data_IF_378293846816
#
_entry.id   IF_378293846816
#
_cell.length_a   1.000
_cell.length_b   1.000
_cell.length_c   1.000
_cell.angle_alpha   90.00
_cell.angle_beta   90.00
_cell.angle_gamma   90.00
#
_symmetry.space_group_name_H-M   'P 1'
#
loop_
_entity.id
_entity.type
_entity.pdbx_description
1 polymer ?
#
# COMPACT_ATOMS: atom_id res chain seq x y z
N UNK A 1 17.81 -0.53 5.61
CA UNK A 1 17.86 -0.21 7.14
C UNK A 1 17.30 -1.43 8.09
N UNK A 2 18.18 -2.00 8.90
CA UNK A 2 17.54 -3.04 9.72
C UNK A 2 16.86 -2.23 11.05
N UNK A 3 15.38 -3.06 11.49
CA UNK A 3 14.77 -2.50 12.80
C UNK A 3 15.79 -1.94 13.79
N UNK A 4 15.85 -0.95 15.17
CA UNK A 4 16.18 -1.46 15.83
C UNK A 4 15.99 -1.73 16.83
N UNK A 5 17.05 -2.49 17.48
CA UNK A 5 16.72 -3.23 18.85
C UNK A 5 16.58 -2.75 19.95
N UNK A 6 15.45 -2.66 20.58
CA UNK A 6 14.75 -1.80 22.19
C UNK A 6 15.79 -2.79 23.17
N UNK A 7 16.13 -1.88 24.10
CA UNK A 7 17.40 -2.10 25.09
C UNK A 7 16.69 -1.36 26.31
N UNK A 8 15.65 -1.01 26.28
CA UNK A 8 14.80 -0.04 27.41
C UNK A 8 14.39 -0.84 28.75
N UNK A 9 14.60 -2.11 27.85
CA UNK A 9 14.69 -2.88 29.35
C UNK A 9 13.07 -3.33 29.72
N UNK A 10 11.91 -3.08 28.68
CA UNK A 10 10.25 -2.82 28.66
C UNK A 10 10.29 -3.47 27.71
N UNK A 11 9.24 -4.32 27.14
CA UNK A 11 8.88 -5.03 25.74
C UNK A 11 7.98 -3.92 25.27
N UNK A 12 7.19 -3.73 26.47
CA UNK A 12 6.15 -2.60 25.62
C UNK A 12 6.35 -1.57 25.22
N UNK A 13 7.85 -1.29 25.23
CA UNK A 13 7.96 0.08 24.53
C UNK A 13 8.95 -0.52 22.93
N UNK A 14 8.37 -1.80 22.52
CA UNK A 14 9.65 -1.95 20.95
C UNK A 14 8.67 -0.97 20.03
N UNK A 15 7.58 -0.84 20.33
CA UNK A 15 6.77 0.12 19.20
C UNK A 15 7.62 1.02 19.33
N UNK A 16 8.63 1.85 19.84
CA UNK A 16 9.00 3.34 19.66
C UNK A 16 10.66 3.03 19.13
N UNK A 17 10.84 1.49 19.25
CA UNK A 17 12.53 1.57 18.60
C UNK A 17 12.25 0.82 16.86
N UNK A 18 10.75 0.51 16.76
CA UNK A 18 10.32 0.13 15.25
C UNK A 18 10.02 1.15 14.69
N UNK A 19 9.08 2.13 14.86
CA UNK A 19 8.72 3.47 14.97
C UNK A 19 9.54 4.58 14.59
N UNK A 20 10.69 4.65 15.31
CA UNK A 20 12.06 5.33 15.11
C UNK A 20 12.19 4.92 14.14
N UNK A 21 12.71 3.28 13.93
CA UNK A 21 13.46 2.80 12.80
C UNK A 21 12.77 3.01 11.47
N UNK A 22 11.25 3.08 10.94
CA UNK A 22 10.30 3.49 10.27
C UNK A 22 10.73 4.99 9.81
N UNK A 23 10.20 6.15 10.63
CA UNK A 23 10.56 7.16 10.33
C UNK A 23 11.90 7.69 9.84
N UNK A 24 13.07 7.42 10.44
CA UNK A 24 14.15 7.30 9.83
C UNK A 24 14.75 6.56 8.45
N UNK A 25 13.71 5.54 8.27
CA UNK A 25 13.48 4.80 6.75
C UNK A 25 13.07 5.93 5.51
N UNK A 26 11.74 6.16 6.05
CA UNK A 26 11.25 7.35 5.10
C UNK A 26 11.87 8.46 5.35
N UNK A 27 12.59 9.15 6.10
CA UNK A 27 13.36 10.10 5.71
C UNK A 27 14.29 9.62 4.76
N UNK A 28 15.50 8.73 4.88
CA UNK A 28 16.34 8.33 4.27
C UNK A 28 15.55 8.57 2.86
N UNK A 29 14.32 7.55 2.56
CA UNK A 29 14.26 7.82 1.28
C UNK A 29 13.82 8.70 0.10
N UNK A 30 13.67 9.84 0.80
CA UNK A 30 13.50 11.45 0.70
C UNK A 30 14.79 11.67 -0.34
N UNK A 31 15.83 11.11 0.43
CA UNK A 31 16.92 11.53 -0.23
C UNK A 31 17.48 10.97 -1.42
N UNK A 32 17.69 11.71 -2.96
CA UNK A 32 17.62 11.73 -4.03
C UNK A 32 18.94 11.09 -3.97
N UNK A 33 19.37 9.87 -4.74
CA UNK A 33 20.67 9.32 -5.28
C UNK A 33 20.90 7.52 -4.01
N UNK A 34 20.00 8.16 -2.94
CA UNK A 34 19.42 6.73 -1.98
C UNK A 34 18.64 5.93 -1.99
N UNK A 35 19.24 4.86 -2.55
CA UNK A 35 17.81 3.65 -2.52
C UNK A 35 17.74 2.90 -1.67
N UNK A 36 16.59 2.81 -0.55
CA UNK A 36 16.60 2.16 0.97
C UNK A 36 15.73 0.89 0.58
N UNK A 37 16.05 0.08 1.35
CA UNK A 37 15.01 -1.11 1.10
C UNK A 37 13.83 -0.92 1.88
N UNK A 38 12.89 -1.39 2.02
CA UNK A 38 11.13 -1.69 2.37
C UNK A 38 11.37 -2.15 3.42
N UNK A 39 10.63 -1.54 4.00
CA UNK A 39 9.79 -2.52 5.76
C UNK A 39 10.11 -3.73 6.17
N UNK A 40 9.19 -4.46 4.99
CA UNK A 40 8.95 -5.81 5.12
C UNK A 40 9.99 -6.69 5.05
N UNK A 41 10.53 -6.82 3.97
CA UNK A 41 12.14 -7.09 3.86
C UNK A 41 13.14 -6.93 5.14
N UNK A 42 12.99 -5.53 5.12
CA UNK A 42 14.09 -5.78 6.50
C UNK A 42 13.57 -5.96 8.01
N UNK A 43 12.32 -5.98 7.99
CA UNK A 43 12.07 -6.60 9.22
C UNK A 43 12.27 -8.68 9.23
N UNK A 44 12.35 -9.16 8.15
CA UNK A 44 12.63 -10.50 7.62
C UNK A 44 13.70 -11.04 8.16
N UNK A 45 14.72 -9.93 7.70
CA UNK A 45 15.95 -10.36 7.90
C UNK A 45 16.84 -9.79 9.63
N UNK A 46 15.69 -8.82 10.27
CA UNK A 46 15.82 -8.41 11.27
C UNK A 46 17.09 -9.44 12.55
N UNK A 47 16.69 -10.31 12.27
CA UNK A 47 18.16 -11.12 13.09
C UNK A 47 18.94 -11.60 12.62
N UNK A 48 19.36 -11.25 10.97
CA UNK A 48 20.60 -11.63 10.66
C UNK A 48 21.85 -10.64 11.07
N UNK A 49 22.72 -11.54 11.02
CA UNK A 49 23.75 -10.73 10.63
C UNK A 49 24.05 -9.31 9.81
N UNK A 50 24.86 -8.35 10.01
CA UNK A 50 24.83 -7.65 8.79
C UNK A 50 25.35 -8.17 7.18
N UNK A 51 26.12 -8.73 7.41
CA UNK A 51 26.66 -9.53 6.34
C UNK A 51 25.41 -10.39 5.65
N UNK A 52 25.00 -11.56 6.27
CA UNK A 52 23.44 -12.04 5.98
C UNK A 52 22.44 -11.43 5.33
N UNK A 53 22.08 -10.16 6.29
CA UNK A 53 20.86 -9.15 5.63
C UNK A 53 21.59 -8.54 4.12
N UNK A 54 22.93 -8.02 4.42
CA UNK A 54 23.05 -7.47 3.07
C UNK A 54 22.81 -7.94 1.79
N UNK A 55 23.34 -9.32 1.86
CA UNK A 55 23.41 -10.58 0.80
C UNK A 55 21.79 -10.65 0.13
N UNK A 56 21.19 -11.32 1.84
CA UNK A 56 19.60 -11.36 0.93
C UNK A 56 18.69 -10.29 0.57
N UNK A 57 19.41 -9.34 0.71
CA UNK A 57 18.58 -7.88 0.55
C UNK A 57 19.30 -7.18 -0.65
N UNK A 58 20.30 -7.72 -1.28
CA UNK A 58 21.48 -7.02 -2.73
C UNK A 58 21.39 -5.73 -1.86
N UNK A 59 22.33 -5.82 -1.12
CA UNK A 59 22.41 -4.04 -0.84
C UNK A 59 23.84 -4.10 -0.30
N UNK A 60 25.04 -2.52 -0.54
CA UNK A 60 26.05 -2.54 -0.20
C UNK A 60 26.03 -2.11 1.04
N UNK A 61 25.04 -1.58 2.00
CA UNK A 61 25.30 -0.93 3.30
C UNK A 61 24.00 -1.00 3.99
N UNK A 62 24.24 -1.58 5.32
CA UNK A 62 23.09 -2.03 6.48
C UNK A 62 23.61 -0.87 7.85
N UNK A 63 22.30 0.02 7.73
CA UNK A 63 22.13 0.51 8.43
C UNK A 63 21.18 -0.32 9.72
N UNK A 64 22.12 -0.39 11.22
CA UNK A 64 21.59 -0.82 12.09
C UNK A 64 22.03 -0.01 13.74
N UNK A 65 20.91 -0.71 14.61
CA UNK A 65 21.24 0.80 15.88
C UNK A 65 20.33 -0.54 17.16
N UNK A 66 20.54 0.19 17.91
CA UNK A 66 19.41 0.27 19.46
C UNK A 66 18.81 1.33 20.16
N UNK A 67 17.59 1.47 20.30
CA UNK A 67 17.15 2.31 21.39
C UNK A 67 17.16 2.04 22.68
N UNK A 68 17.72 2.76 23.75
CA UNK A 68 17.00 2.90 25.41
C UNK A 68 16.48 4.07 25.38
N UNK A 69 15.42 3.96 26.18
CA UNK A 69 14.81 5.03 26.31
C UNK A 69 14.29 4.97 27.95
N UNK A 70 14.81 5.89 28.69
CA UNK A 70 14.52 6.56 30.37
C UNK A 70 13.40 7.65 30.24
N UNK A 71 12.91 7.82 31.70
CA UNK A 71 11.90 8.90 31.56
C UNK A 71 12.95 10.24 31.48
N UNK A 72 13.93 9.96 31.52
CA UNK A 72 15.32 11.54 31.37
C UNK A 72 15.73 11.27 30.03
N UNK A 73 16.01 10.53 29.67
CA UNK A 73 16.94 10.17 28.08
C UNK A 73 16.41 9.33 27.14
N UNK A 74 16.52 9.67 25.59
CA UNK A 74 16.97 8.73 24.99
C UNK A 74 18.09 8.32 24.27
N UNK A 75 18.63 7.62 24.47
CA UNK A 75 19.85 7.13 23.40
C UNK A 75 19.86 5.93 22.62
N UNK A 76 20.38 6.55 21.47
CA UNK A 76 20.33 5.99 19.71
C UNK A 76 21.74 5.29 19.81
N UNK A 77 22.06 4.55 19.45
CA UNK A 77 23.44 4.29 18.68
C UNK A 77 22.91 3.68 17.42
N UNK A 78 23.63 4.06 16.53
CA UNK A 78 23.63 3.90 15.14
C UNK A 78 24.66 3.28 14.21
N UNK A 79 25.03 2.68 13.75
CA UNK A 79 25.85 1.96 12.85
C UNK A 79 26.19 1.79 11.66
N UNK A 80 26.92 2.33 10.49
CA UNK A 80 26.50 1.99 8.88
C UNK A 80 27.64 0.79 9.02
N UNK A 81 27.55 -0.28 8.51
CA UNK A 81 28.16 -1.51 8.09
C UNK A 81 27.95 -1.75 6.88
N UNK A 82 29.13 -1.77 6.43
CA UNK A 82 29.80 -2.36 5.07
C UNK A 82 28.80 -3.95 4.19
N UNK A 83 28.24 -3.99 3.95
CA UNK A 83 27.51 -5.10 3.60
C UNK A 83 28.21 -6.24 3.01
N UNK A 84 29.50 -5.93 2.16
CA UNK A 84 30.58 -7.07 1.76
C UNK A 84 31.58 -7.46 2.86
N UNK A 85 32.37 -6.62 3.73
CA UNK A 85 32.96 -6.94 4.46
C UNK A 85 32.55 -7.40 6.06
N UNK A 86 31.53 -6.64 6.18
CA UNK A 86 31.45 -6.76 7.87
C UNK A 86 31.65 -5.73 8.43
N UNK A 87 32.35 -5.08 7.70
CA UNK A 87 33.14 -3.96 8.66
C UNK A 87 32.50 -2.24 9.17
N UNK A 88 32.30 -1.80 10.50
CA UNK A 88 31.28 -0.90 10.67
C UNK A 88 32.44 0.50 10.02
N UNK A 89 31.80 1.07 9.12
CA UNK A 89 31.99 2.78 8.07
C UNK A 89 32.11 3.70 9.07
N UNK A 90 30.33 3.56 10.04
CA UNK A 90 30.17 4.86 11.01
C UNK A 90 29.16 4.10 11.84
N UNK A 91 29.69 4.63 12.89
CA UNK A 91 29.13 4.69 14.36
C UNK A 91 28.78 5.90 15.04
N UNK A 92 27.80 5.88 15.79
CA UNK A 92 27.30 7.48 16.98
C UNK A 92 26.30 6.85 17.59
N UNK A 93 26.49 7.65 18.94
CA UNK A 93 25.68 7.61 19.61
C UNK A 93 25.00 8.92 19.99
N UNK A 94 23.54 9.11 20.22
CA UNK A 94 22.79 10.06 20.39
C UNK A 94 22.52 10.24 21.68
N UNK A 95 22.48 10.45 22.74
CA UNK A 95 21.89 11.44 24.39
C UNK A 95 21.44 12.37 23.58
N UNK A 96 20.04 12.61 23.82
CA UNK A 96 18.99 13.29 23.94
C UNK A 96 17.65 13.13 24.80
N UNK A 97 17.05 14.36 25.23
CA UNK A 97 15.68 14.18 25.78
C UNK A 97 14.87 13.89 24.86
N UNK A 98 13.67 13.31 25.79
CA UNK A 98 12.70 12.36 25.47
C UNK A 98 11.65 13.72 24.27
N UNK A 99 11.74 14.73 23.83
CA UNK A 99 11.61 15.88 23.20
C UNK A 99 12.06 16.19 21.80
N UNK A 100 13.27 15.49 22.16
CA UNK A 100 13.90 15.33 20.94
C UNK A 100 14.52 14.82 19.88
N UNK A 101 13.25 13.75 19.63
CA UNK A 101 13.24 12.34 18.81
C UNK A 101 13.06 13.01 17.50
N UNK A 102 12.69 13.78 17.07
CA UNK A 102 12.63 14.34 15.43
C UNK A 102 14.52 14.98 14.95
N UNK A 103 15.00 15.31 16.09
CA UNK A 103 16.49 15.76 16.02
C UNK A 103 17.41 14.76 16.28
N UNK A 104 17.13 13.90 16.27
CA UNK A 104 18.11 12.54 16.36
C UNK A 104 17.60 11.73 15.38
N UNK A 105 16.72 11.47 14.75
CA UNK A 105 16.49 11.42 13.27
C UNK A 105 16.82 11.59 12.46
N UNK A 106 16.73 13.50 11.90
CA UNK A 106 17.55 14.29 11.32
C UNK A 106 18.84 14.32 11.47
N UNK A 107 19.62 14.12 12.81
CA UNK A 107 21.14 14.27 13.00
C UNK A 107 21.57 12.86 12.47
N UNK A 108 20.52 11.83 12.62
CA UNK A 108 21.37 10.51 11.87
C UNK A 108 21.31 10.18 10.27
N UNK A 109 20.39 10.54 9.78
CA UNK A 109 20.34 11.18 8.36
C UNK A 109 20.98 11.73 7.63
N UNK A 110 21.45 12.69 8.54
CA UNK A 110 22.58 13.22 8.10
C UNK A 110 24.02 12.58 7.60
N UNK A 111 24.15 12.13 9.35
CA UNK A 111 25.46 11.24 9.36
C UNK A 111 25.73 10.34 8.27
N UNK A 112 24.57 9.91 7.89
CA UNK A 112 24.38 8.66 7.26
C UNK A 112 24.79 9.14 5.59
N UNK A 113 23.74 10.15 5.40
CA UNK A 113 24.20 10.72 4.27
C UNK A 113 25.83 11.02 3.89
N UNK A 114 26.23 11.84 4.84
CA UNK A 114 27.38 12.05 4.80
C UNK A 114 28.47 10.53 4.68
N UNK A 115 28.40 9.46 5.52
CA UNK A 115 29.21 8.72 5.88
C UNK A 115 28.84 8.05 3.95
N UNK A 116 28.23 8.02 3.37
CA UNK A 116 27.83 7.45 1.81
C UNK A 116 28.12 8.78 1.41
N UNK A 117 28.70 9.82 1.21
CA UNK A 117 29.30 10.85 0.43
C UNK A 117 27.91 10.76 -0.14
N UNK A 118 26.49 11.42 0.06
CA UNK A 118 26.02 11.99 -0.51
C UNK A 118 25.77 13.39 -0.34
N UNK A 119 25.77 14.64 -1.73
CA UNK A 119 25.66 15.78 -1.01
C UNK A 119 24.27 15.94 -0.48
N UNK A 120 23.66 16.50 0.33
CA UNK A 120 23.13 17.37 1.12
C UNK A 120 23.01 18.56 1.10
N UNK A 121 22.29 19.42 -0.33
CA UNK A 121 21.84 20.64 0.29
C UNK A 121 21.40 21.33 0.96
N UNK A 122 20.65 22.66 1.33
CA UNK A 122 20.03 22.71 2.31
C UNK A 122 18.83 22.68 2.14
N UNK A 123 18.19 22.41 0.96
CA UNK A 123 16.88 21.84 0.49
C UNK A 123 16.41 20.13 0.92
N UNK A 124 17.84 19.64 1.30
CA UNK A 124 17.76 18.02 1.09
C UNK A 124 17.57 17.79 2.80
N UNK A 125 17.97 18.67 3.45
CA UNK A 125 18.31 18.93 4.96
C UNK A 125 17.05 18.93 5.44
N UNK A 126 15.81 20.29 4.48
CA UNK A 126 14.94 20.33 5.04
C UNK A 126 14.15 19.16 4.72
N UNK A 127 13.77 18.93 4.10
CA UNK A 127 13.15 17.76 3.65
C UNK A 127 13.52 16.53 4.95
N UNK A 128 14.48 16.52 5.95
CA UNK A 128 14.51 15.22 6.84
C UNK A 128 13.58 15.42 7.89
N UNK A 129 13.29 16.92 8.42
CA UNK A 129 12.23 17.03 9.36
C UNK A 129 10.51 17.25 8.91
N UNK A 130 10.54 17.17 7.69
CA UNK A 130 9.23 17.89 7.09
C UNK A 130 8.19 16.90 7.63
N UNK A 131 7.05 17.15 8.01
CA UNK A 131 5.71 16.99 8.74
C UNK A 131 5.73 15.99 9.85
N UNK A 132 7.02 16.07 10.73
CA UNK A 132 7.08 15.81 12.49
C UNK A 132 6.48 16.76 13.41
N UNK A 133 6.54 16.32 14.56
CA UNK A 133 5.80 17.10 15.63
C UNK A 133 7.48 17.32 16.59
N UNK A 134 7.28 18.02 17.15
CA UNK A 134 8.00 18.62 18.49
C UNK A 134 7.26 18.19 19.79
N UNK A 135 5.68 17.44 19.92
CA UNK A 135 4.95 17.27 21.56
C UNK A 135 5.36 15.73 21.21
N UNK A 136 6.12 15.49 22.30
CA UNK A 136 6.53 13.84 22.23
C UNK A 136 5.04 13.00 23.00
N UNK A 137 4.57 13.19 23.05
CA UNK A 137 3.29 12.14 23.52
C UNK A 137 2.44 12.44 21.88
N UNK A 138 2.47 13.40 21.45
CA UNK A 138 1.26 13.05 19.95
C UNK A 138 2.60 12.37 19.18
N UNK A 139 3.53 12.07 19.28
CA UNK A 139 4.57 11.29 18.07
C UNK A 139 4.37 9.97 18.91
N UNK A 140 4.38 10.10 20.63
CA UNK A 140 3.85 8.18 20.39
C UNK A 140 2.84 8.14 20.38
N UNK A 141 2.01 8.12 20.04
CA UNK A 141 0.41 8.37 19.94
C UNK A 141 0.58 7.83 18.65
N UNK A 142 0.97 8.40 17.76
CA UNK A 142 1.37 7.86 16.25
C UNK A 142 2.04 6.79 15.89
N UNK A 143 3.03 6.50 17.08
CA UNK A 143 4.00 4.91 16.80
C UNK A 143 3.59 4.14 17.80
N UNK A 144 1.74 4.20 18.30
CA UNK A 144 1.26 3.36 19.17
C UNK A 144 -0.01 3.26 17.47
N UNK A 145 -0.05 3.93 17.08
CA UNK A 145 -1.34 3.58 15.85
C UNK A 145 -0.38 2.81 14.84
N UNK A 146 0.62 3.60 14.35
CA UNK A 146 1.44 2.69 13.23
C UNK A 146 1.55 1.13 13.88
N UNK A 147 1.69 1.27 15.13
CA UNK A 147 2.51 -0.55 15.70
C UNK A 147 0.64 -0.95 15.59
N UNK A 148 -0.58 -0.67 15.54
CA UNK A 148 -1.71 -1.50 15.35
C UNK A 148 -1.75 -2.36 14.20
N UNK A 149 -0.93 -1.44 13.06
CA UNK A 149 -1.11 -2.14 11.63
C UNK A 149 -0.15 -3.27 11.50
N UNK A 150 0.88 -3.59 12.25
CA UNK A 150 2.09 -4.34 12.32
C UNK A 150 1.05 -5.90 12.24
N UNK A 151 0.26 -6.24 12.10
CA UNK A 151 -0.13 -7.18 12.88
C UNK A 151 -1.71 -8.11 11.99
N UNK A 152 -2.42 -8.70 12.17
CA UNK A 152 -3.85 -8.93 11.38
C UNK A 152 -4.57 -7.38 10.85
N UNK A 153 -4.99 -7.39 9.98
CA UNK A 153 -5.84 -6.41 9.70
C UNK A 153 -7.21 -6.42 10.22
N UNK A 154 -7.80 -5.41 11.38
CA UNK A 154 -9.12 -5.81 11.61
C UNK A 154 -9.96 -4.35 11.65
N UNK A 155 -10.95 -4.47 11.83
CA UNK A 155 -11.99 -3.34 12.13
C UNK A 155 -11.82 -2.51 13.52
N UNK A 156 -11.71 -3.44 14.28
CA UNK A 156 -11.23 -2.85 15.99
C UNK A 156 -9.92 -2.70 16.00
N UNK A 157 -9.02 -2.80 15.21
CA UNK A 157 -7.63 -2.15 15.25
C UNK A 157 -7.59 -0.50 14.55
N UNK A 158 -8.30 -0.95 13.54
CA UNK A 158 -8.06 0.72 12.29
C UNK A 158 -8.86 1.87 13.12
N UNK A 159 -9.90 0.90 14.07
CA UNK A 159 -10.76 2.41 14.11
C UNK A 159 -9.98 2.49 15.40
N UNK A 160 -9.18 1.64 16.58
CA UNK A 160 -8.10 2.06 17.66
C UNK A 160 -7.21 2.70 17.17
N UNK A 161 -6.57 2.90 16.25
CA UNK A 161 -5.02 3.22 15.56
C UNK A 161 -5.76 4.85 15.29
N UNK A 162 -7.17 5.14 14.75
CA UNK A 162 -7.96 6.61 14.17
C UNK A 162 -8.17 7.24 15.94
N UNK A 163 -8.62 6.53 16.80
CA UNK A 163 -8.40 6.84 18.18
C UNK A 163 -7.13 7.83 18.63
N UNK A 164 -6.11 6.50 18.64
CA UNK A 164 -5.10 7.49 18.69
C UNK A 164 -4.37 8.59 17.97
N UNK A 165 -4.07 8.43 16.94
CA UNK A 165 -4.68 9.81 15.57
C UNK A 165 -5.08 10.65 15.71
N UNK A 166 -6.19 10.53 16.47
CA UNK A 166 -6.94 11.90 16.81
C UNK A 166 -6.71 12.28 18.11
N UNK A 167 -6.22 11.64 19.22
CA UNK A 167 -5.53 12.23 20.34
C UNK A 167 -4.35 12.52 20.04
N UNK A 168 -3.48 12.34 18.99
CA UNK A 168 -2.10 13.07 18.57
C UNK A 168 -1.84 14.39 18.17
N UNK A 169 -3.41 14.51 17.17
CA UNK A 169 -4.10 15.89 16.28
C UNK A 169 -4.41 16.64 18.00
N UNK A 170 -5.27 16.35 18.28
CA UNK A 170 -5.61 17.04 20.12
C UNK A 170 -4.37 17.84 20.02
N UNK A 171 -3.50 16.30 20.56
CA UNK A 171 -1.69 17.38 21.40
C UNK A 171 -1.41 18.42 20.21
N UNK A 172 -1.14 17.68 19.19
CA UNK A 172 -0.90 18.55 18.66
C UNK A 172 -1.59 19.28 16.80
N UNK A 173 -1.88 20.04 16.97
CA UNK A 173 -2.85 21.12 15.33
C UNK A 173 -2.17 20.66 14.35
N UNK A 174 -0.90 20.83 14.52
CA UNK A 174 0.30 21.19 13.43
C UNK A 174 0.54 19.63 13.02
N UNK A 175 -0.05 18.30 13.29
CA UNK A 175 1.47 17.75 13.22
C UNK A 175 0.77 17.29 11.61
N UNK A 176 1.02 18.15 10.47
CA UNK A 176 1.04 17.17 9.45
C UNK A 176 0.72 15.45 8.73
N UNK A 177 1.59 14.83 9.43
CA UNK A 177 2.07 13.24 9.47
C UNK A 177 0.88 12.67 10.45
N UNK A 178 -0.08 13.19 11.25
CA UNK A 178 -0.87 12.71 11.71
C UNK A 178 -2.07 12.74 11.03
N UNK A 179 -2.18 14.19 10.55
CA UNK A 179 -3.30 13.99 9.03
C UNK A 179 -3.40 13.01 8.33
N UNK A 180 -2.22 13.55 7.67
CA UNK A 180 -1.93 12.47 6.35
C UNK A 180 -2.00 10.70 7.02
N UNK A 181 -2.06 10.57 7.88
CA UNK A 181 -2.48 9.13 8.70
C UNK A 181 -3.75 9.08 8.50
N UNK A 182 -4.48 9.98 9.41
CA UNK A 182 -5.87 9.87 9.41
C UNK A 182 -6.26 9.63 8.19
N UNK A 183 -5.84 10.71 7.22
CA UNK A 183 -6.80 10.52 5.55
C UNK A 183 -6.70 8.81 5.01
N UNK A 184 -5.61 8.45 5.03
CA UNK A 184 -5.46 7.30 4.66
C UNK A 184 -6.19 6.11 5.51
N UNK A 185 -6.22 6.16 6.81
CA UNK A 185 -7.10 5.24 7.73
C UNK A 185 -8.22 5.00 7.57
N UNK A 186 -8.97 6.40 7.68
CA UNK A 186 -10.61 7.24 7.01
C UNK A 186 -10.95 6.28 5.91
N UNK A 187 -10.40 6.94 5.04
CA UNK A 187 -10.28 5.82 3.46
C UNK A 187 -10.99 4.65 3.86
N UNK A 188 -9.89 3.63 4.47
CA UNK A 188 -9.72 2.18 4.68
C UNK A 188 -10.90 1.80 5.36
N UNK A 189 -10.89 2.34 6.14
CA UNK A 189 -11.99 2.08 7.02
C UNK A 189 -13.30 2.75 6.63
N UNK A 190 -13.72 3.67 5.93
CA UNK A 190 -14.67 3.83 5.14
C UNK A 190 -14.86 2.65 4.02
N UNK A 191 -13.75 2.39 3.18
CA UNK A 191 -14.10 1.27 2.19
C UNK A 191 -14.30 -0.42 2.44
N UNK A 192 -13.97 -0.91 3.90
CA UNK A 192 -13.90 -1.69 4.20
C UNK A 192 -14.67 -2.12 4.95
N UNK A 193 -14.93 -1.51 6.05
CA UNK A 193 -16.08 -1.45 7.03
C UNK A 193 -17.37 -0.68 7.47
N UNK A 194 -17.91 0.32 6.12
CA UNK A 194 -18.79 1.12 6.14
C UNK A 194 -20.19 0.11 5.88
N UNK A 195 -21.22 0.59 6.60
CA UNK A 195 -22.57 -0.67 7.05
C UNK A 195 -23.43 0.37 6.01
N UNK A 196 -23.07 1.46 4.89
CA UNK A 196 -23.98 1.81 4.06
C UNK A 196 -23.06 2.89 3.28
N UNK A 197 -23.76 3.41 1.78
CA UNK A 197 -23.38 4.36 1.46
C UNK A 197 -23.19 5.85 2.00
N UNK A 198 -23.74 6.02 3.09
CA UNK A 198 -23.69 7.54 3.92
C UNK A 198 -22.77 7.62 4.77
N UNK A 199 -22.34 6.56 5.28
CA UNK A 199 -21.23 6.27 6.25
C UNK A 199 -19.70 5.84 5.52
N UNK A 200 -19.97 6.06 3.93
CA UNK A 200 -18.83 5.50 3.29
C UNK A 200 -18.19 7.00 2.39
N UNK A 201 -19.83 7.65 1.73
CA UNK A 201 -19.74 8.61 1.95
C UNK A 201 -18.84 9.74 3.04
N UNK A 202 -19.33 9.97 4.18
CA UNK A 202 -19.16 10.50 5.25
C UNK A 202 -17.39 10.58 5.93
N UNK A 203 -17.16 9.25 5.95
CA UNK A 203 -15.53 8.87 5.74
C UNK A 203 -14.84 9.39 4.84
N UNK A 204 -15.27 9.21 3.68
CA UNK A 204 -14.11 10.01 2.43
C UNK A 204 -14.30 11.48 2.63
N UNK A 205 -15.31 11.89 2.48
CA UNK A 205 -15.23 13.45 3.20
C UNK A 205 -14.33 13.66 4.21
N UNK A 206 -14.34 12.93 5.45
CA UNK A 206 -13.59 13.25 6.61
C UNK A 206 -12.04 12.89 5.95
N UNK A 207 -11.17 11.54 5.45
CA UNK A 207 -10.47 11.49 4.41
C UNK A 207 -9.79 12.24 3.66
N UNK A 208 -10.89 13.14 2.74
CA UNK A 208 -10.12 14.24 1.71
C UNK A 208 -9.80 15.70 3.03
N UNK A 209 -10.84 15.59 3.58
CA UNK A 209 -10.55 16.88 4.58
C UNK A 209 -8.66 16.78 5.58
N UNK A 210 -8.71 15.46 6.01
CA UNK A 210 -7.42 15.30 6.44
C UNK A 210 -6.49 14.93 5.67
N UNK A 211 -6.02 14.95 4.80
CA UNK A 211 -5.58 14.86 3.69
C UNK A 211 -5.23 16.31 2.89
N UNK A 212 -5.81 17.22 2.96
CA UNK A 212 -5.93 18.48 2.56
C UNK A 212 -5.27 18.94 3.39
N UNK A 213 -5.42 18.80 4.90
CA UNK A 213 -4.74 19.89 6.11
C UNK A 213 -3.47 19.15 6.09
N UNK A 214 -3.06 17.89 5.74
CA UNK A 214 -1.37 17.17 5.95
C UNK A 214 -0.89 17.97 4.84
N UNK A 215 -1.25 18.37 3.41
CA UNK A 215 -1.25 19.30 2.30
C UNK A 215 -0.18 20.67 2.74
N UNK A 216 -2.03 21.17 3.69
CA UNK A 216 -1.87 22.79 4.01
C UNK A 216 -0.78 22.97 4.69
N UNK A 217 -0.48 22.22 6.35
CA UNK A 217 0.82 22.18 6.99
C UNK A 217 1.99 22.18 6.26
N UNK A 218 2.39 20.90 5.17
CA UNK A 218 3.46 20.69 5.04
C UNK A 218 3.14 19.65 3.54
N UNK A 219 3.47 21.32 2.48
CA UNK A 219 3.39 20.71 1.20
C UNK A 219 4.68 20.17 0.17
N UNK A 220 5.51 19.85 1.13
CA UNK A 220 6.79 18.73 0.55
C UNK A 220 6.59 17.15 1.46
N UNK A 221 5.69 17.21 2.17
CA UNK A 221 5.53 15.61 2.28
C UNK A 221 5.04 14.54 1.97
N UNK A 222 5.67 13.88 1.39
CA UNK A 222 5.55 13.01 0.14
C UNK A 222 4.09 11.98 1.15
N UNK A 223 3.77 11.45 1.79
CA UNK A 223 2.76 10.93 2.56
C UNK A 223 1.48 11.38 2.73
N UNK A 224 1.22 13.01 2.89
CA UNK A 224 0.36 13.54 2.52
C UNK A 224 0.09 13.96 0.98
N UNK A 225 0.72 13.79 -0.06
CA UNK A 225 0.42 13.96 -1.38
C UNK A 225 0.03 12.10 -1.65
N UNK A 226 0.37 11.60 -1.03
CA UNK A 226 0.22 9.98 -1.16
C UNK A 226 -0.97 9.55 -0.65
N UNK A 227 -1.37 9.88 0.79
CA UNK A 227 -2.36 10.16 1.26
C UNK A 227 -3.70 10.89 0.63
N UNK A 228 -3.69 11.76 -0.09
CA UNK A 228 -4.71 12.62 -1.16
C UNK A 228 -4.69 11.68 -2.50
N UNK A 229 -3.91 11.02 -2.84
CA UNK A 229 -3.99 10.75 -4.38
C UNK A 229 -4.97 9.48 -3.82
N UNK A 230 -4.45 8.26 -2.94
CA UNK A 230 -5.27 7.16 -2.14
C UNK A 230 -7.27 7.78 -2.14
N UNK A 231 -7.60 9.00 -1.41
CA UNK A 231 -8.35 8.93 -0.74
C UNK A 231 -9.10 9.27 -2.84
N UNK A 232 -8.62 10.21 -3.28
CA UNK A 232 -9.11 10.83 -4.38
C UNK A 232 -9.38 9.70 -5.30
N UNK A 233 -8.25 8.32 -5.46
CA UNK A 233 -8.95 7.45 -6.44
C UNK A 233 -10.17 6.51 -5.85
N UNK A 234 -9.90 5.93 -4.47
CA UNK A 234 -11.14 5.45 -3.62
C UNK A 234 -12.64 5.97 -4.15
N UNK A 235 -12.57 7.19 -4.23
CA UNK A 235 -13.60 8.32 -4.69
C UNK A 235 -13.64 8.39 -5.78
N UNK A 236 -13.19 7.42 -6.80
CA UNK A 236 -13.19 7.44 -8.43
C UNK A 236 -13.00 9.19 -9.07
N UNK A 237 -11.82 10.12 -7.91
CA UNK A 237 -11.74 11.22 -8.91
C UNK A 237 -10.31 11.00 -9.18
N UNK A 238 -10.50 10.02 -10.34
CA UNK A 238 -9.40 9.35 -11.48
C UNK A 238 -7.99 10.80 -12.02
N UNK A 239 -9.02 11.70 -12.70
CA UNK A 239 -7.71 12.74 -12.90
C UNK A 239 -7.06 13.39 -11.98
N UNK A 240 -7.67 13.94 -10.74
CA UNK A 240 -6.95 14.56 -9.45
C UNK A 240 -6.23 13.98 -8.44
N UNK A 241 -6.43 12.83 -8.50
CA UNK A 241 -5.44 11.46 -8.27
C UNK A 241 -4.00 11.43 -8.77
N UNK A 242 -3.91 11.54 -9.85
CA UNK A 242 -2.90 11.25 -10.86
C UNK A 242 -1.35 12.00 -10.49
N UNK A 243 -1.47 13.86 -10.36
CA UNK A 243 -0.95 14.34 -10.25
C UNK A 243 -0.20 14.67 -8.61
N UNK A 244 -1.58 13.81 -7.43
CA UNK A 244 -0.66 13.37 -6.19
C UNK A 244 -0.07 12.17 -6.26
N UNK A 245 -0.46 10.88 -6.52
CA UNK A 245 0.46 9.94 -6.99
C UNK A 245 2.13 10.17 -7.94
N UNK A 246 2.54 11.21 -8.68
CA UNK A 246 3.38 11.82 -9.18
C UNK A 246 4.14 12.57 -8.13
N UNK A 247 3.50 13.84 -7.53
CA UNK A 247 4.05 14.24 -6.23
C UNK A 247 4.85 13.44 -5.22
N UNK A 248 4.00 12.38 -5.02
CA UNK A 248 4.34 11.86 -3.82
C UNK A 248 5.89 11.08 -4.30
N UNK A 249 5.73 10.45 -5.40
CA UNK A 249 6.74 9.79 -5.86
C UNK A 249 8.03 10.48 -6.00
N UNK A 250 8.35 11.76 -6.72
CA UNK A 250 8.63 13.17 -6.64
C UNK A 250 9.11 13.13 -5.30
N UNK A 251 8.92 13.33 -4.29
CA UNK A 251 9.08 13.85 -3.06
C UNK A 251 9.93 12.40 -2.27
N UNK A 252 9.50 11.50 -2.48
CA UNK A 252 9.86 10.21 -2.28
C UNK A 252 10.48 9.16 -2.57
N UNK A 253 11.78 9.27 -3.74
CA UNK A 253 11.59 8.55 -5.38
C UNK A 253 12.24 6.86 -4.59
N UNK A 254 12.53 6.72 -2.98
CA UNK A 254 12.83 5.32 -3.09
C UNK A 254 11.79 4.89 -2.06
N UNK A 255 10.64 5.13 -1.58
CA UNK A 255 9.56 4.89 -0.87
C UNK A 255 8.71 3.78 -1.81
N UNK A 256 9.29 2.20 -1.46
CA UNK A 256 8.63 1.24 -1.92
C UNK A 256 7.24 1.16 -1.93
N UNK A 257 6.36 1.80 -0.79
CA UNK A 257 4.87 1.90 -0.66
C UNK A 257 4.24 2.21 -1.24
N UNK A 258 5.04 3.88 -1.82
CA UNK A 258 4.56 4.62 -2.82
C UNK A 258 4.67 4.25 -4.14
N UNK A 259 5.75 3.79 -4.68
CA UNK A 259 6.14 3.26 -5.41
C UNK A 259 5.06 1.73 -5.98
N UNK A 260 4.57 0.95 -5.20
CA UNK A 260 3.84 -0.22 -5.19
C UNK A 260 2.54 0.85 -5.45
N UNK A 261 1.79 1.27 -4.39
CA UNK A 261 0.39 1.90 -4.53
C UNK A 261 0.23 2.89 -6.05
N UNK A 262 1.38 3.50 -6.58
CA UNK A 262 1.11 4.33 -7.74
C UNK A 262 1.67 3.47 -8.93
N UNK A 263 2.54 2.17 -8.84
CA UNK A 263 1.90 1.21 -9.73
C UNK A 263 0.62 0.40 -9.74
N UNK A 264 -0.30 0.31 -8.97
CA UNK A 264 -1.42 -0.20 -8.95
C UNK A 264 -2.19 0.59 -10.03
N UNK A 265 -2.45 1.54 -8.83
CA UNK A 265 -3.18 2.87 -9.98
C UNK A 265 -2.70 3.36 -11.17
N UNK A 266 -1.57 3.24 -11.68
CA UNK A 266 -1.55 3.24 -13.13
C UNK A 266 -1.70 2.15 -14.09
N UNK A 267 -1.95 0.81 -13.35
CA UNK A 267 -2.20 -0.29 -13.62
C UNK A 267 -3.63 0.15 -14.17
N UNK A 268 -4.58 0.00 -12.75
CA UNK A 268 -5.76 0.40 -13.28
C UNK A 268 -6.49 1.34 -14.43
N UNK A 269 -5.56 2.49 -14.54
CA UNK A 269 -6.29 3.46 -15.67
C UNK A 269 -5.59 3.38 -16.50
N UNK A 270 -4.66 2.39 -17.02
CA UNK A 270 -4.39 1.86 -18.46
C UNK A 270 -2.75 2.55 -18.62
N UNK A 271 -2.18 2.53 -17.91
CA UNK A 271 -0.96 3.26 -18.24
C UNK A 271 0.41 2.17 -17.92
N UNK A 272 0.18 1.04 -18.83
CA UNK A 272 0.68 -0.69 -18.49
C UNK A 272 2.08 -0.48 -18.40
N UNK A 273 3.21 0.46 -19.17
CA UNK A 273 4.40 0.47 -18.99
C UNK A 273 5.04 0.73 -18.09
N UNK A 274 4.38 2.14 -17.52
CA UNK A 274 4.68 2.64 -16.58
C UNK A 274 4.80 2.04 -15.36
N UNK A 275 3.27 0.81 -15.24
CA UNK A 275 2.69 0.24 -13.96
C UNK A 275 3.50 -0.42 -13.64
N UNK A 276 4.23 -1.78 -15.08
CA UNK A 276 5.37 -2.59 -14.72
C UNK A 276 6.65 -2.50 -13.86
N UNK A 277 7.02 -0.96 -15.06
CA UNK A 277 8.50 0.00 -14.39
C UNK A 277 8.56 -0.03 -12.64
N UNK A 278 7.45 0.65 -12.40
CA UNK A 278 7.24 0.71 -11.04
C UNK A 278 7.32 -0.15 -10.11
N UNK A 279 6.16 -1.35 -10.23
CA UNK A 279 6.00 -2.47 -10.16
C UNK A 279 7.40 -3.09 -10.30
N UNK A 280 8.28 -3.12 -10.97
CA UNK A 280 9.81 -4.43 -11.24
C UNK A 280 10.71 -3.43 -10.23
N UNK A 281 10.29 -2.06 -10.08
CA UNK A 281 11.00 -1.22 -8.74
C UNK A 281 10.54 -1.46 -7.57
N UNK A 282 9.48 -1.48 -6.85
CA UNK A 282 9.00 -2.05 -5.77
C UNK A 282 9.72 -3.16 -5.35
N UNK A 283 9.38 -4.24 -5.97
CA UNK A 283 9.90 -5.86 -6.55
C UNK A 283 11.37 -5.28 -5.42
N UNK A 284 12.37 -4.74 -6.72
CA UNK A 284 13.66 -4.13 -6.23
C UNK A 284 13.76 -3.48 -4.67
N UNK A 285 13.05 -3.10 -4.42
CA UNK A 285 13.21 -2.19 -3.10
C UNK A 285 12.24 -2.98 -2.25
N UNK A 286 12.03 -3.65 -2.24
CA UNK A 286 11.40 -4.57 -1.08
C UNK A 286 11.00 -6.10 -1.31
N UNK A 287 12.76 -6.92 -1.74
CA UNK A 287 12.41 -8.41 -2.05
C UNK A 287 11.68 -8.79 -1.95
N UNK A 288 11.50 -9.12 -0.31
CA UNK A 288 11.03 -10.14 0.86
C UNK A 288 9.71 -9.81 0.68
N UNK A 289 9.02 -8.70 0.53
CA UNK A 289 7.50 -8.71 0.71
C UNK A 289 6.56 -9.05 -0.64
N UNK A 290 6.10 -10.03 -0.10
CA UNK A 290 4.77 -11.40 -0.91
C UNK A 290 4.10 -10.40 -1.73
N UNK A 291 3.28 -8.60 -0.97
CA UNK A 291 2.77 -7.84 -1.43
C UNK A 291 3.45 -6.82 -2.87
N UNK A 292 4.54 -6.60 -2.61
CA UNK A 292 4.93 -6.27 -3.96
C UNK A 292 5.29 -6.96 -5.12
N UNK A 293 5.04 -8.53 -4.59
CA UNK A 293 4.47 -9.60 -6.05
C UNK A 293 3.06 -9.90 -6.29
N UNK A 294 2.29 -9.36 -5.57
CA UNK A 294 1.02 -9.35 -5.55
C UNK A 294 0.78 -8.38 -6.42
N UNK A 295 1.42 -7.00 -6.23
CA UNK A 295 0.92 -5.32 -7.05
C UNK A 295 1.93 -5.98 -8.30
N UNK A 296 3.14 -6.53 -8.70
CA UNK A 296 3.43 -7.37 -10.12
C UNK A 296 2.70 -8.20 -10.92
N UNK A 297 1.77 -8.90 -10.45
CA UNK A 297 0.95 -9.67 -10.76
C UNK A 297 0.03 -9.16 -11.04
N UNK A 298 -0.48 -8.06 -10.39
CA UNK A 298 -1.67 -7.00 -10.77
C UNK A 298 -1.42 -6.05 -11.88
N UNK A 299 -0.22 -5.52 -12.34
CA UNK A 299 0.15 -5.00 -13.06
C UNK A 299 -0.04 -5.81 -14.65
N UNK A 300 0.44 -7.15 -14.40
CA UNK A 300 0.60 -8.10 -15.32
C UNK A 300 -0.76 -8.68 -15.91
N UNK A 301 -1.84 -8.90 -14.99
CA UNK A 301 -2.80 -8.64 -14.94
C UNK A 301 -3.64 -7.69 -15.98
N UNK A 302 -3.25 -6.38 -15.53
CA UNK A 302 -4.08 -5.36 -16.13
C UNK A 302 -3.33 -4.86 -17.76
N UNK A 303 -2.11 -5.82 -17.61
CA UNK A 303 -1.14 -5.79 -18.84
C UNK A 303 -1.88 -6.51 -20.29
N UNK A 304 -2.61 -7.44 -19.33
CA UNK A 304 -3.37 -9.29 -20.72
C UNK A 304 -1.85 -9.76 -20.67
N UNK A 305 -0.92 -9.86 -20.29
CA UNK A 305 0.58 -10.79 -19.85
C UNK A 305 0.18 -11.98 -19.11
N UNK A 306 -0.94 -12.59 -19.62
CA UNK A 306 -1.80 -13.35 -18.94
C UNK A 306 -0.67 -14.71 -18.26
N UNK A 307 0.07 -15.04 -19.27
CA UNK A 307 1.04 -16.29 -19.11
C UNK A 307 2.41 -15.62 -18.33
N UNK A 308 2.64 -14.76 -18.27
CA UNK A 308 3.53 -13.60 -17.63
C UNK A 308 3.13 -14.06 -15.85
N UNK A 309 1.76 -13.51 -15.61
CA UNK A 309 1.10 -13.82 -14.03
C UNK A 309 1.36 -15.32 -13.84
N UNK A 310 0.71 -16.57 -14.64
CA UNK A 310 1.15 -17.29 -14.18
C UNK A 310 2.63 -17.93 -13.87
N UNK A 311 3.45 -17.27 -14.88
CA UNK A 311 5.21 -17.34 -14.36
C UNK A 311 5.43 -16.90 -13.27
N UNK A 312 5.49 -15.19 -12.89
CA UNK A 312 5.79 -14.98 -11.63
C UNK A 312 4.86 -15.62 -10.73
N UNK A 313 3.52 -16.10 -10.48
CA UNK A 313 2.82 -16.48 -9.39
C UNK A 313 3.75 -17.89 -8.94
N UNK A 314 4.20 -18.79 -10.04
CA UNK A 314 4.90 -20.07 -9.48
C UNK A 314 6.18 -20.05 -9.11
N UNK A 315 6.98 -18.73 -9.60
CA UNK A 315 8.93 -18.38 -9.29
C UNK A 315 7.78 -18.02 -7.96
N UNK A 316 7.38 -17.08 -7.22
CA UNK A 316 6.99 -16.59 -5.84
C UNK A 316 6.31 -17.56 -4.93
N UNK A 317 5.38 -18.71 -5.19
CA UNK A 317 5.05 -19.78 -4.75
C UNK A 317 6.60 -20.76 -4.19
N UNK A 318 7.35 -20.81 -4.82
CA UNK A 318 8.46 -21.82 -4.84
C UNK A 318 9.21 -20.77 -3.80
N UNK A 319 9.27 -19.68 -3.95
CA UNK A 319 10.45 -18.57 -2.96
C UNK A 319 9.19 -18.53 -1.73
N UNK A 320 8.28 -18.40 -1.58
CA UNK A 320 7.82 -18.18 -0.31
C UNK A 320 6.71 -19.02 -0.20
N UNK A 321 6.63 -20.08 0.02
CA UNK A 321 5.43 -21.36 0.29
C UNK A 321 4.86 -21.35 1.40
N UNK A 322 5.26 -20.47 2.01
CA UNK A 322 4.67 -20.32 3.63
C UNK A 322 4.01 -19.29 3.91
N UNK A 323 3.98 -17.96 3.06
CA UNK A 323 3.71 -17.29 3.46
C UNK A 323 3.19 -16.45 2.15
N UNK A 324 3.25 -16.57 1.00
CA UNK A 324 2.74 -16.21 -0.30
C UNK A 324 1.87 -17.31 -0.47
N UNK A 325 0.12 -16.43 -1.31
CA UNK A 325 -1.19 -16.69 -1.50
C UNK A 325 -1.72 -16.32 -2.41
N UNK A 326 -1.12 -17.19 -4.32
CA UNK A 326 -1.79 -16.44 -4.88
C UNK A 326 -2.99 -15.37 -4.95
N UNK A 327 -2.79 -14.20 -5.80
CA UNK A 327 -3.69 -13.56 -5.80
C UNK A 327 -5.19 -13.73 -6.89
N UNK A 328 -5.89 -12.81 -6.52
CA UNK A 328 -7.38 -13.69 -7.91
C UNK A 328 -6.77 -13.38 -9.31
N UNK A 329 -5.81 -12.19 -9.04
CA UNK A 329 -5.45 -12.24 -11.02
C UNK A 329 -5.02 -13.26 -12.15
N UNK A 330 -4.03 -14.10 -10.72
CA UNK A 330 -3.56 -15.56 -11.12
C UNK A 330 -5.14 -17.07 -11.51
N UNK A 331 -5.66 -16.91 -10.47
CA UNK A 331 -6.86 -17.26 -11.10
C UNK A 331 -7.83 -16.68 -12.46
N UNK A 332 -8.04 -15.53 -12.31
CA UNK A 332 -8.62 -14.29 -13.48
C UNK A 332 -7.74 -14.84 -14.67
N UNK A 333 -6.61 -15.14 -14.81
CA UNK A 333 -5.09 -14.98 -16.00
C UNK A 333 -5.19 -16.72 -16.37
N UNK A 334 -5.76 -18.04 -15.44
CA UNK A 334 -6.16 -19.08 -16.12
C UNK A 334 -7.29 -19.31 -16.55
N UNK A 335 -8.61 -17.99 -16.56
CA UNK A 335 -9.74 -18.43 -16.86
C UNK A 335 -9.27 -17.89 -18.52
N UNK A 336 -8.45 -16.51 -18.50
CA UNK A 336 -8.25 -16.31 -19.80
C UNK A 336 -6.83 -16.95 -20.45
N UNK A 337 -6.15 -17.51 -19.97
CA UNK A 337 -5.63 -18.01 -21.09
C UNK A 337 -6.38 -19.76 -21.47
N UNK A 338 -7.43 -19.95 -21.09
CA UNK A 338 -8.31 -21.02 -21.09
C UNK A 338 -8.56 -22.60 -20.46
N UNK A 339 -7.39 -22.27 -19.49
CA UNK A 339 -6.66 -23.20 -18.57
C UNK A 339 -7.87 -23.52 -17.58
N UNK A 340 -9.62 -24.08 -18.14
CA UNK A 340 -10.40 -23.70 -17.03
C UNK A 340 -10.06 -24.61 -15.61
N UNK A 341 -9.86 -25.87 -16.21
CA UNK A 341 -9.87 -27.12 -14.96
C UNK A 341 -9.05 -26.44 -14.22
N UNK A 342 -7.74 -25.83 -13.97
CA UNK A 342 -7.37 -24.93 -13.17
C UNK A 342 -7.69 -23.69 -12.27
N UNK A 343 -8.23 -23.22 -13.11
CA UNK A 343 -9.37 -21.57 -12.74
C UNK A 343 -10.29 -22.68 -12.16
N UNK A 344 -10.99 -23.47 -12.14
CA UNK A 344 -11.86 -24.81 -11.27
C UNK A 344 -11.21 -25.15 -10.28
N UNK A 345 -10.16 -25.35 -9.62
CA UNK A 345 -9.36 -25.82 -8.53
C UNK A 345 -9.13 -24.69 -8.30
N UNK A 346 -8.53 -23.39 -8.38
CA UNK A 346 -8.25 -22.00 -7.70
C UNK A 346 -9.17 -21.64 -7.24
N UNK A 347 -10.66 -21.01 -7.46
CA UNK A 347 -11.55 -21.26 -7.40
C UNK A 347 -12.90 -21.85 -6.51
N UNK A 348 -12.36 -23.46 -6.49
CA UNK A 348 -13.08 -24.15 -5.91
C UNK A 348 -13.13 -23.88 -4.25
N UNK A 349 -14.27 -24.57 -3.71
CA UNK A 349 -15.02 -23.67 -2.23
C UNK A 349 -14.17 -23.79 -1.02
N UNK A 350 -13.87 -22.99 -0.47
CA UNK A 350 -12.97 -23.63 0.81
C UNK A 350 -14.03 -22.39 2.13
N UNK A 351 -13.41 -23.16 3.17
CA UNK A 351 -14.33 -22.21 4.26
C UNK A 351 -14.04 -21.03 4.14
N UNK A 352 -12.83 -20.61 3.68
CA UNK A 352 -11.76 -19.10 3.92
C UNK A 352 -12.63 -18.61 2.26
N UNK A 353 -13.41 -18.82 1.40
CA UNK A 353 -13.63 -18.10 0.04
C UNK A 353 -14.27 -16.81 0.25
N UNK A 354 -13.80 -15.76 0.33
CA UNK A 354 -14.56 -14.68 0.60
C UNK A 354 -15.44 -14.22 -1.42
N UNK A 355 -15.81 -12.94 -1.23
CA UNK A 355 -16.82 -12.74 -2.42
C UNK A 355 -15.83 -12.76 -3.29
N UNK A 356 -14.85 -12.43 -3.56
CA UNK A 356 -13.45 -12.22 -4.78
C UNK A 356 -13.58 -13.92 -5.92
N UNK A 357 -13.38 -14.76 -4.67
CA UNK A 357 -13.37 -16.59 -5.31
C UNK A 357 -15.17 -16.87 -5.75
N UNK A 358 -15.93 -16.32 -5.02
CA UNK A 358 -17.55 -16.31 -5.58
C UNK A 358 -17.79 -15.57 -7.08
N UNK A 359 -16.93 -14.58 -7.03
CA UNK A 359 -17.25 -13.88 -8.34
C UNK A 359 -16.12 -14.33 -9.21
N UNK A 360 -15.15 -14.98 -9.12
CA UNK A 360 -14.29 -15.89 -9.76
C UNK A 360 -14.36 -17.09 -10.83
N UNK A 361 -15.18 -17.49 -9.81
CA UNK A 361 -16.31 -18.91 -10.26
C UNK A 361 -17.71 -18.41 -10.61
N UNK A 362 -18.04 -17.59 -10.45
CA UNK A 362 -19.12 -16.90 -11.62
C UNK A 362 -18.55 -16.87 -12.73
N UNK A 363 -17.52 -16.09 -13.19
CA UNK A 363 -16.98 -15.60 -14.72
C UNK A 363 -16.25 -17.25 -14.87
N UNK A 364 -16.26 -17.69 -13.94
CA UNK A 364 -15.39 -19.69 -15.25
C UNK A 364 -16.75 -20.39 -15.54
N UNK A 365 -18.00 -20.35 -14.55
CA UNK A 365 -19.08 -20.78 -15.14
C UNK A 365 -19.54 -20.00 -15.95
N UNK A 366 -19.92 -18.68 -16.16
CA UNK A 366 -20.23 -18.17 -17.38
C UNK A 366 -19.68 -18.50 -18.94
N UNK A 367 -18.33 -18.24 -18.66
CA UNK A 367 -17.53 -18.81 -20.15
C UNK A 367 -17.97 -20.05 -20.42
N UNK A 368 -18.21 -21.07 -19.10
CA UNK A 368 -18.32 -22.56 -19.58
C UNK A 368 -19.75 -22.86 -19.91
N UNK A 369 -20.33 -21.56 -20.36
CA UNK A 369 -21.88 -21.77 -20.64
C UNK A 369 -23.11 -22.40 -19.19
N UNK A 370 -22.59 -22.81 -18.39
CA UNK A 370 -23.60 -22.53 -17.08
C UNK A 370 -24.07 -21.57 -16.29
N UNK A 371 -24.77 -21.20 -17.40
CA UNK A 371 -25.72 -19.75 -17.25
C UNK A 371 -26.04 -19.60 -15.67
N UNK A 372 -26.90 -21.14 -14.77
CA UNK A 372 -27.36 -21.68 -14.38
C UNK A 372 -26.12 -21.15 -12.77
N UNK A 373 -25.85 -22.06 -12.62
CA UNK A 373 -24.24 -22.08 -12.06
C UNK A 373 -23.87 -20.76 -11.64
N UNK A 374 -23.33 -19.74 -13.06
CA UNK A 374 -23.24 -18.29 -12.69
C UNK A 374 -24.22 -17.95 -12.16
N UNK A 375 -25.64 -17.52 -12.43
CA UNK A 375 -26.53 -16.87 -11.42
C UNK A 375 -26.50 -16.97 -10.37
N UNK A 376 -26.44 -18.73 -9.29
CA UNK A 376 -26.18 -19.25 -8.32
C UNK A 376 -25.35 -18.13 -7.94
N UNK A 377 -24.00 -17.93 -8.02
CA UNK A 377 -22.93 -17.12 -8.15
C UNK A 377 -23.00 -15.77 -7.22
N UNK A 378 -23.75 -14.90 -8.67
CA UNK A 378 -24.63 -13.67 -8.32
C UNK A 378 -25.66 -13.97 -6.95
N UNK A 379 -26.54 -14.48 -7.44
CA UNK A 379 -27.35 -14.50 -5.88
C UNK A 379 -26.40 -14.81 -4.68
N UNK A 380 -25.89 -15.72 -4.86
CA UNK A 380 -24.55 -16.24 -3.61
C UNK A 380 -23.95 -14.21 -3.11
N UNK A 381 -23.29 -13.90 -4.32
CA UNK A 381 -22.49 -12.10 -4.10
C UNK A 381 -23.56 -11.51 -2.89
N UNK A 382 -24.54 -11.30 -3.67
CA UNK A 382 -25.80 -10.53 -3.42
C UNK A 382 -25.55 -11.23 -1.73
N UNK A 383 -26.19 -12.28 -1.52
CA UNK A 383 -26.56 -12.48 0.09
C UNK A 383 -24.92 -12.13 0.62
N UNK A 384 -23.98 -12.11 0.16
CA UNK A 384 -22.81 -12.10 1.25
C UNK A 384 -22.31 -9.92 1.16
N UNK A 385 -22.49 -9.66 0.22
CA UNK A 385 -22.14 -8.67 0.37
C UNK A 385 -23.32 -7.30 -0.39
N UNK A 386 -24.55 -7.66 -0.75
CA UNK A 386 -25.45 -6.91 -0.68
C UNK A 386 -25.29 -6.22 -2.47
N UNK A 387 -25.30 -4.89 -1.96
CA UNK A 387 -24.70 -4.02 -3.58
C UNK A 387 -23.50 -3.77 -3.48
N UNK A 388 -22.26 -4.02 -3.06
CA UNK A 388 -21.41 -4.35 -2.94
C UNK A 388 -20.89 -5.42 -4.02
N UNK A 389 -22.02 -6.20 -4.10
CA UNK A 389 -21.37 -7.31 -5.74
C UNK A 389 -21.46 -6.45 -6.99
N UNK A 390 -22.03 -5.64 -6.66
CA UNK A 390 -22.38 -4.78 -7.95
C UNK A 390 -21.32 -5.05 -9.52
N UNK A 391 -20.22 -4.73 -9.35
CA UNK A 391 -18.98 -4.32 -10.41
C UNK A 391 -18.74 -6.22 -10.39
N UNK A 392 -18.80 -7.15 -9.62
CA UNK A 392 -18.72 -8.55 -9.79
C UNK A 392 -19.92 -9.05 -10.55
N UNK A 393 -20.91 -8.17 -10.22
CA UNK A 393 -22.52 -8.78 -11.02
C UNK A 393 -22.04 -8.68 -12.46
N UNK A 394 -21.56 -7.22 -12.62
CA UNK A 394 -21.28 -6.85 -13.76
C UNK A 394 -20.57 -7.83 -14.84
N UNK A 395 -19.23 -7.62 -14.17
CA UNK A 395 -18.21 -8.95 -15.05
C UNK A 395 -19.01 -10.41 -15.28
N UNK A 396 -19.70 -10.91 -14.29
CA UNK A 396 -20.70 -12.38 -14.41
C UNK A 396 -21.76 -12.28 -15.89
N UNK A 397 -22.46 -11.13 -16.00
CA UNK A 397 -23.62 -10.96 -16.96
C UNK A 397 -22.64 -10.43 -17.90
N UNK A 398 -21.68 -10.16 -18.61
CA UNK A 398 -20.74 -9.10 -19.31
C UNK A 398 -20.24 -10.82 -20.28
N UNK A 399 -19.71 -11.42 -19.06
CA UNK A 399 -19.57 -12.73 -19.55
C UNK A 399 -20.82 -14.27 -19.91
N UNK A 400 -21.83 -13.70 -19.36
CA UNK A 400 -23.02 -14.06 -19.80
C UNK A 400 -23.50 -13.84 -21.24
N UNK A 401 -22.91 -12.93 -21.78
CA UNK A 401 -23.57 -12.28 -22.94
C UNK A 401 -24.71 -11.22 -22.77
N UNK A 402 -25.06 -11.02 -21.47
CA UNK A 402 -26.67 -10.14 -21.04
C UNK A 402 -26.01 -8.51 -20.93
N UNK A 403 -25.92 -7.90 -21.58
CA UNK A 403 -25.41 -6.86 -21.81
C UNK A 403 -26.06 -5.73 -21.27
N UNK A 404 -27.41 -5.83 -20.82
CA UNK A 404 -28.69 -4.83 -20.33
C UNK A 404 -28.44 -5.15 -19.03
N UNK A 405 -28.43 -6.67 -18.23
CA UNK A 405 -27.88 -6.97 -17.37
C UNK A 405 -26.41 -6.45 -16.58
N UNK A 406 -25.51 -6.76 -17.52
CA UNK A 406 -24.74 -5.75 -17.39
C UNK A 406 -24.29 -4.19 -17.05
N UNK A 407 -25.08 -3.53 -17.74
CA UNK A 407 -24.87 -2.28 -17.60
C UNK A 407 -26.01 -1.80 -16.51
N UNK A 408 -27.03 -2.83 -16.03
CA UNK A 408 -27.57 -1.95 -15.06
C UNK A 408 -27.07 -2.40 -13.63
N UNK A 409 -25.78 -3.26 -13.59
CA UNK A 409 -25.06 -3.27 -12.51
C UNK A 409 -23.93 -2.51 -12.38
N UNK A 410 -23.44 -1.75 -13.48
CA UNK A 410 -22.38 -0.83 -13.76
C UNK A 410 -22.90 0.09 -12.99
N UNK A 411 -24.69 0.68 -13.79
CA UNK A 411 -24.97 2.03 -13.15
C UNK A 411 -25.36 1.79 -11.95
N UNK A 412 -25.61 0.83 -11.02
CA UNK A 412 -25.88 0.19 -9.58
C UNK A 412 -24.39 0.24 -8.83
N UNK A 413 -23.55 -0.05 -9.42
CA UNK A 413 -21.80 0.51 -9.14
C UNK A 413 -21.45 1.58 -9.26
N UNK A 414 -22.17 3.00 -10.17
CA UNK A 414 -21.71 3.90 -9.67
C UNK A 414 -22.47 4.84 -8.59
N UNK A 415 -23.85 4.11 -8.49
CA UNK A 415 -25.00 5.14 -7.21
C UNK A 415 -24.18 4.72 -5.97
N UNK A 416 -23.60 3.56 -5.72
CA UNK A 416 -22.84 2.91 -4.76
C UNK A 416 -21.48 4.00 -4.84
N UNK A 417 -20.82 4.08 -5.71
CA UNK A 417 -19.20 4.39 -5.47
C UNK A 417 -18.14 3.70 -5.27
N UNK A 418 -18.65 2.15 -6.31
CA UNK A 418 -18.08 0.87 -5.60
C UNK A 418 -16.82 1.14 -6.81
N UNK A 419 -15.90 1.03 -5.46
CA UNK A 419 -14.21 1.38 -5.89
C UNK A 419 -14.03 0.67 -7.18
N UNK A 420 -14.00 -0.51 -7.02
CA UNK A 420 -13.45 -1.32 -8.86
C UNK A 420 -13.87 -0.79 -9.89
N UNK A 421 -15.19 -0.09 -10.06
CA UNK A 421 -15.13 1.12 -11.41
C UNK A 421 -13.85 1.61 -12.15
N UNK A 422 -13.21 1.55 -11.13
CA UNK A 422 -11.58 2.39 -11.55
C UNK A 422 -10.50 0.92 -12.69
N UNK A 423 -11.26 -0.01 -12.62
CA UNK A 423 -10.80 -0.97 -12.98
C UNK A 423 -11.60 -1.10 -14.58
N UNK A 424 -12.83 -0.61 -14.83
CA UNK A 424 -13.51 -0.77 -15.89
C UNK A 424 -13.02 -0.41 -17.15
N UNK A 425 -11.89 0.55 -17.58
CA UNK A 425 -11.23 0.63 -18.79
C UNK A 425 -10.04 -0.59 -19.25
N UNK A 426 -9.64 -1.00 -17.92
CA UNK A 426 -8.47 -2.36 -17.66
C UNK A 426 -9.37 -3.57 -17.86
N UNK A 427 -10.33 -3.99 -17.18
CA UNK A 427 -10.62 -5.19 -16.92
C UNK A 427 -11.00 -5.72 -18.28
N UNK A 428 -10.48 -6.93 -18.55
CA UNK A 428 -10.78 -8.19 -19.14
C UNK A 428 -12.16 -8.86 -19.44
N UNK A 429 -12.94 -9.30 -18.50
CA UNK A 429 -14.18 -9.32 -18.10
C UNK A 429 -15.29 -8.54 -18.75
N UNK A 430 -14.98 -7.20 -19.26
CA UNK A 430 -15.56 -6.35 -19.50
C UNK A 430 -15.58 -6.32 -21.30
N UNK A 431 -14.35 -6.95 -21.66
CA UNK A 431 -14.20 -6.91 -23.02
C UNK A 431 -15.76 -6.97 -24.42
N UNK A 432 -16.79 -8.62 -23.81
CA UNK A 432 -18.24 -8.55 -24.64
C UNK A 432 -18.75 -7.51 -24.62
N UNK A 433 -18.48 -6.17 -23.66
CA UNK A 433 -19.39 -5.24 -23.72
C UNK A 433 -18.77 -3.53 -24.15
N UNK A 434 -17.55 -4.02 -24.28
CA UNK A 434 -16.63 -2.65 -24.47
C UNK A 434 -17.03 -2.13 -25.82
N UNK A 435 -17.59 -2.59 -26.82
CA UNK A 435 -17.88 -2.32 -28.32
C UNK A 435 -19.51 -1.02 -28.18
N UNK A 436 -20.20 -1.55 -26.85
CA UNK A 436 -21.54 -0.54 -27.08
C UNK A 436 -20.99 0.75 -26.49
N UNK A 437 -21.92 1.64 -27.13
CA UNK A 437 -22.13 3.28 -26.20
C UNK A 437 -22.19 3.35 -24.97
N UNK A 438 -23.10 2.30 -24.36
CA UNK A 438 -22.78 2.83 -22.75
C UNK A 438 -21.66 2.40 -22.28
N UNK A 439 -21.15 1.59 -22.61
CA UNK A 439 -19.48 1.66 -22.20
C UNK A 439 -18.83 2.64 -22.24
N UNK A 440 -18.58 3.72 -23.29
CA UNK A 440 -18.09 4.94 -23.87
C UNK A 440 -18.87 5.61 -22.62
N UNK A 441 -20.18 6.00 -21.88
CA UNK A 441 -20.45 6.75 -21.50
C UNK A 441 -19.95 6.35 -20.11
N UNK A 442 -20.06 4.81 -19.67
CA UNK A 442 -19.34 4.78 -18.15
C UNK A 442 -17.69 5.21 -18.22
N UNK A 443 -16.84 4.97 -19.22
CA UNK A 443 -15.51 5.49 -19.01
C UNK A 443 -15.35 7.03 -19.23
N UNK A 444 -16.41 7.92 -19.82
CA UNK A 444 -16.35 9.38 -19.68
C UNK A 444 -17.03 9.85 -18.43
N UNK A 445 -17.69 8.93 -17.69
CA UNK A 445 -18.41 9.52 -16.04
C UNK A 445 -16.78 9.31 -15.48
N UNK A 446 -15.63 8.38 -15.44
CA UNK A 446 -15.08 8.34 -14.43
C UNK A 446 -13.98 9.23 -14.91
N UNK A 447 -13.75 9.92 -16.38
CA UNK A 447 -12.68 11.10 -16.39
C UNK A 447 -11.34 10.60 -16.40
N UNK A 448 -10.62 8.98 -16.66
CA UNK A 448 -9.55 8.64 -17.14
C UNK A 448 -8.85 9.92 -17.72
N UNK A 449 -7.24 9.88 -17.56
CA UNK A 449 -6.34 10.74 -18.15
C UNK A 449 -5.99 10.51 -19.22
N UNK A 450 -6.12 11.23 -20.54
CA UNK A 450 -5.95 10.86 -21.82
C UNK A 450 -4.04 10.40 -21.66
#
# INVERSE_FOLDING_TARGET
>A
MLPFANLSGDPEQAYFSDGMAEELRSSLARLAGLKVVGRTSSEIVRNDDAKTAARKLAVANVLTGSVRRSQATIRVTAQLIDGTSGLERWSENYDRAPGDTIKIQTDIAESVAQALKIALGSAGRALLAVGGTNNVDAQNLILQADAQFQSTFSEQRARRGLELIDAAIALDPNYAGAYGRRGVLLNTVSLFFSHGPDELKAGRSQALKSANKAIALAPTLSWAHLALAQVRSGALQIGPAWPEYRQALKLAPSDANTIRLYSRFLAEIGKQQQALELADEAVALDPLNTESYNFRIFALYHARRYADVEQATREETARSPSFFRPPLEHGYSLIMLGQLAAAGRFFAPTPENGPGQVAGKGILLARNGDRHGALLSIAELKRLIGDNASYSVAEIYSQLGDPDQAFAAIDRAFENSHWALINLLTDPFMDPIRGDLRFKAALSRLGYPS
#
